data_IF_319123595205
#
_entry.id   IF_319123595205
#
_cell.length_a   1.000
_cell.length_b   1.000
_cell.length_c   1.000
_cell.angle_alpha   90.00
_cell.angle_beta   90.00
_cell.angle_gamma   90.00
#
_symmetry.space_group_name_H-M   'P 1'
#
loop_
_entity.id
_entity.type
_entity.pdbx_description
1 polymer ?
#
# COMPACT_ATOMS: atom_id res chain seq x y z
N UNK A 1 -45.11 18.01 -6.19
CA UNK A 1 -44.86 18.99 -5.29
C UNK A 1 -43.50 19.22 -5.94
N UNK A 2 -42.40 19.86 -5.07
CA UNK A 2 -40.75 20.58 -5.73
C UNK A 2 -39.87 19.41 -5.14
N UNK A 3 -38.79 19.37 -6.68
CA UNK A 3 -37.94 18.47 -5.92
C UNK A 3 -36.85 19.18 -5.14
N UNK A 4 -36.06 18.96 -4.43
CA UNK A 4 -34.47 19.26 -3.59
C UNK A 4 -33.47 18.10 -3.34
N UNK A 5 -32.46 18.23 -4.18
CA UNK A 5 -31.43 17.56 -3.79
C UNK A 5 -30.49 18.39 -3.25
N UNK A 6 -30.07 17.62 -2.28
CA UNK A 6 -28.80 18.36 -1.34
C UNK A 6 -27.32 18.09 -1.77
N UNK A 7 -26.70 18.33 -2.70
CA UNK A 7 -25.15 18.23 -2.50
C UNK A 7 -24.65 18.74 -1.56
N UNK A 8 -23.43 18.00 -0.75
CA UNK A 8 -22.62 18.38 0.09
C UNK A 8 -21.35 18.44 -0.48
N UNK A 9 -20.36 19.06 -0.69
CA UNK A 9 -19.45 19.60 -0.91
C UNK A 9 -18.57 20.43 0.13
N UNK A 10 -17.70 20.21 0.59
CA UNK A 10 -16.69 21.15 1.57
C UNK A 10 -17.27 22.37 2.34
N UNK A 11 -16.28 22.59 3.08
CA UNK A 11 -15.14 23.98 3.57
C UNK A 11 -14.64 23.40 5.00
N UNK A 12 -13.72 23.32 4.94
CA UNK A 12 -12.61 23.34 5.85
C UNK A 12 -12.36 24.61 5.48
N UNK A 13 -11.39 25.31 6.72
CA UNK A 13 -11.96 26.78 7.08
C UNK A 13 -10.04 27.28 6.70
N UNK A 14 -9.80 28.54 7.04
CA UNK A 14 -9.05 29.79 6.33
C UNK A 14 -8.52 30.39 7.51
N UNK A 15 -7.66 30.20 8.34
CA UNK A 15 -7.38 30.52 9.54
C UNK A 15 -6.01 32.35 9.43
N UNK A 16 -7.17 33.14 9.87
CA UNK A 16 -6.29 34.89 9.56
C UNK A 16 -5.92 34.79 10.57
N UNK A 17 -4.61 35.94 9.84
CA UNK A 17 -4.05 37.04 11.16
C UNK A 17 -4.11 37.76 10.34
N UNK A 18 -3.72 39.14 10.85
CA UNK A 18 -4.30 40.37 10.46
C UNK A 18 -3.28 41.38 9.24
N UNK A 19 -3.83 42.19 8.50
CA UNK A 19 -2.97 43.39 8.24
C UNK A 19 -3.46 44.46 8.92
N UNK A 20 -2.38 45.71 9.13
CA UNK A 20 -2.94 46.97 10.01
C UNK A 20 -2.03 48.40 9.16
N UNK A 21 -2.30 49.17 9.47
CA UNK A 21 -1.84 50.48 8.29
C UNK A 21 -1.59 51.55 9.29
N UNK A 22 -0.69 52.67 8.04
CA UNK A 22 -0.51 54.34 8.41
C UNK A 22 1.05 54.68 8.47
N UNK A 23 0.87 56.16 8.28
CA UNK A 23 1.62 57.03 7.51
C UNK A 23 1.14 58.25 8.30
N UNK A 24 1.94 59.52 7.71
CA UNK A 24 3.10 59.39 7.10
C UNK A 24 3.74 61.24 8.03
N UNK A 25 5.32 61.64 7.31
CA UNK A 25 5.89 63.02 7.30
C UNK A 25 5.99 63.40 8.53
N UNK A 26 7.51 64.20 8.41
CA UNK A 26 8.21 64.74 7.24
C UNK A 26 9.07 64.22 6.54
N UNK A 27 10.41 64.70 6.47
CA UNK A 27 11.16 65.21 7.02
C UNK A 27 11.95 66.37 5.91
N UNK A 28 13.09 66.66 6.15
CA UNK A 28 14.15 67.34 5.05
C UNK A 28 15.48 67.16 5.16
N UNK A 29 16.08 67.47 3.79
CA UNK A 29 17.92 67.67 3.76
C UNK A 29 18.66 66.76 4.06
N UNK A 30 19.17 66.27 3.03
CA UNK A 30 20.87 66.03 2.60
C UNK A 30 21.38 65.56 1.35
N UNK A 31 22.55 65.73 0.34
CA UNK A 31 22.76 65.16 -0.43
C UNK A 31 24.10 64.04 0.01
N UNK A 32 23.87 63.02 -0.55
CA UNK A 32 25.30 62.53 -0.89
C UNK A 32 25.12 61.85 -2.19
N UNK A 33 26.08 61.66 -2.90
CA UNK A 33 26.04 60.77 -4.87
C UNK A 33 25.94 59.68 -4.49
N UNK A 34 25.24 59.72 -6.02
CA UNK A 34 24.51 57.98 -6.48
C UNK A 34 25.52 57.03 -6.91
N UNK A 35 26.54 56.06 -6.21
CA UNK A 35 26.48 54.75 -6.81
C UNK A 35 25.47 53.97 -6.92
N UNK A 36 25.16 53.76 -8.24
CA UNK A 36 23.58 52.65 -8.50
C UNK A 36 23.78 51.22 -8.79
N UNK A 37 24.21 50.61 -7.30
CA UNK A 37 23.67 49.28 -8.09
C UNK A 37 22.63 48.88 -8.58
N UNK A 38 22.50 48.52 -9.90
CA UNK A 38 21.26 47.89 -10.62
C UNK A 38 21.25 46.94 -10.36
N UNK A 39 20.40 46.34 -9.33
CA UNK A 39 19.76 45.31 -9.04
C UNK A 39 19.33 44.23 -10.64
N UNK A 40 20.17 43.86 -11.20
CA UNK A 40 19.29 43.09 -12.42
C UNK A 40 19.35 41.53 -11.46
N UNK A 41 17.61 41.48 -11.24
CA UNK A 41 17.31 40.22 -10.90
C UNK A 41 17.64 39.39 -11.59
N UNK A 42 19.23 38.18 -11.64
CA UNK A 42 19.20 37.31 -12.40
C UNK A 42 18.24 36.37 -12.39
N UNK A 43 17.34 36.29 -14.02
CA UNK A 43 16.40 35.33 -14.22
C UNK A 43 16.80 34.08 -14.41
N UNK A 44 17.15 33.24 -13.05
CA UNK A 44 17.10 32.10 -12.58
C UNK A 44 15.48 31.30 -12.75
N UNK A 45 15.05 31.38 -14.10
CA UNK A 45 14.22 30.04 -14.71
C UNK A 45 14.27 29.02 -13.33
N UNK A 46 13.26 29.14 -12.54
CA UNK A 46 13.36 28.30 -11.68
C UNK A 46 12.62 27.07 -12.44
N UNK A 47 12.78 26.00 -13.39
CA UNK A 47 12.36 24.88 -13.66
C UNK A 47 11.35 24.66 -12.54
N UNK A 48 9.95 24.08 -13.03
CA UNK A 48 9.64 23.88 -11.79
C UNK A 48 10.22 22.46 -11.76
N UNK A 49 10.15 21.35 -10.16
CA UNK A 49 10.58 20.83 -9.72
C UNK A 49 9.53 19.77 -9.99
N UNK A 50 9.00 19.13 -11.21
CA UNK A 50 7.84 18.11 -11.40
C UNK A 50 8.58 17.03 -10.76
N UNK A 51 7.83 17.36 -9.22
CA UNK A 51 8.19 15.47 -8.10
C UNK A 51 7.07 15.02 -9.31
N UNK A 52 7.31 13.87 -10.22
CA UNK A 52 6.65 13.01 -11.07
C UNK A 52 6.33 12.12 -9.86
N UNK A 53 4.82 12.30 -9.12
CA UNK A 53 4.34 11.73 -8.18
C UNK A 53 4.56 10.15 -8.41
N UNK A 54 5.13 8.99 -7.77
CA UNK A 54 4.97 7.79 -8.46
C UNK A 54 3.94 6.99 -8.46
N UNK A 55 3.26 6.41 -9.51
CA UNK A 55 2.09 6.25 -10.22
C UNK A 55 1.05 5.03 -9.55
N UNK A 56 0.81 5.55 -8.66
CA UNK A 56 0.03 3.88 -7.43
C UNK A 56 -0.26 3.07 -8.78
N UNK A 57 -0.21 1.76 -9.35
CA UNK A 57 -0.85 0.99 -10.13
C UNK A 57 -2.22 0.28 -9.74
N UNK A 58 -3.00 1.54 -9.84
CA UNK A 58 -4.47 0.98 -8.92
C UNK A 58 -4.97 -0.15 -9.71
N UNK A 59 -4.84 -0.72 -11.11
CA UNK A 59 -5.15 -1.55 -12.11
C UNK A 59 -4.59 -2.92 -11.08
N UNK A 60 -3.25 -3.06 -11.33
CA UNK A 60 -2.46 -4.22 -10.76
C UNK A 60 -3.18 -4.33 -9.33
N UNK A 61 -3.14 -3.56 -8.55
CA UNK A 61 -3.62 -3.48 -6.93
C UNK A 61 -5.23 -3.89 -6.81
N UNK A 62 -5.85 -3.76 -7.95
CA UNK A 62 -7.20 -4.11 -7.93
C UNK A 62 -7.15 -5.36 -8.47
N UNK A 63 -7.05 -5.69 -9.11
CA UNK A 63 -6.53 -7.21 -9.96
C UNK A 63 -5.88 -8.13 -8.74
N UNK A 64 -5.34 -7.81 -8.02
CA UNK A 64 -4.15 -8.91 -7.22
C UNK A 64 -5.37 -8.84 -5.52
N UNK A 65 -6.01 -7.86 -5.61
CA UNK A 65 -6.91 -7.85 -4.64
C UNK A 65 -8.27 -8.91 -4.78
N UNK A 66 -8.54 -8.86 -5.87
CA UNK A 66 -9.96 -9.47 -6.53
C UNK A 66 -9.11 -11.06 -7.06
N UNK A 67 -8.17 -11.38 -7.11
CA UNK A 67 -7.81 -12.94 -6.83
C UNK A 67 -7.61 -13.21 -5.31
N UNK A 68 -6.91 -12.66 -4.46
CA UNK A 68 -6.91 -12.90 -2.92
C UNK A 68 -8.10 -12.70 -2.67
N UNK A 69 -9.60 -11.88 -2.93
CA UNK A 69 -10.52 -12.42 -2.44
C UNK A 69 -11.02 -13.44 -2.71
N UNK A 70 -11.13 -13.63 -3.85
CA UNK A 70 -11.18 -15.56 -4.75
C UNK A 70 -10.68 -15.82 -4.11
N UNK A 71 -9.80 -16.51 -3.49
CA UNK A 71 -9.12 -17.63 -3.05
C UNK A 71 -9.48 -17.84 -1.31
N UNK A 72 -9.45 -16.37 -1.21
CA UNK A 72 -10.17 -16.44 0.45
C UNK A 72 -11.63 -17.07 0.30
N UNK A 73 -12.80 -16.74 -0.45
CA UNK A 73 -13.92 -17.27 -0.30
C UNK A 73 -14.39 -18.56 -1.06
N UNK A 74 -12.99 -19.37 -1.82
CA UNK A 74 -13.04 -20.44 -1.99
C UNK A 74 -12.47 -21.18 -1.09
N UNK A 75 -11.53 -20.67 -0.39
CA UNK A 75 -11.30 -21.65 0.98
C UNK A 75 -12.60 -21.86 1.85
N UNK A 76 -13.26 -20.51 2.03
CA UNK A 76 -14.27 -20.04 2.94
C UNK A 76 -15.52 -21.31 2.55
N UNK A 77 -15.89 -21.46 1.02
CA UNK A 77 -16.67 -22.53 0.88
C UNK A 77 -15.95 -23.40 0.94
N UNK A 78 -14.79 -24.50 0.92
CA UNK A 78 -14.51 -25.67 0.96
C UNK A 78 -14.67 -25.95 2.46
N UNK A 79 -14.49 -24.63 3.52
CA UNK A 79 -14.60 -25.30 4.99
C UNK A 79 -16.36 -25.46 5.14
N UNK A 80 -16.99 -24.97 4.68
CA UNK A 80 -18.45 -24.60 4.99
C UNK A 80 -18.90 -25.95 4.43
N UNK A 81 -18.70 -25.85 3.27
CA UNK A 81 -18.87 -27.72 2.29
C UNK A 81 -18.73 -28.69 3.76
N UNK A 82 -17.41 -28.90 4.42
CA UNK A 82 -17.25 -29.78 4.77
C UNK A 82 -17.91 -29.74 6.34
N UNK A 83 -18.07 -28.72 6.64
CA UNK A 83 -18.52 -28.81 8.02
C UNK A 83 -20.18 -28.92 8.08
N UNK A 84 -20.89 -28.73 6.92
CA UNK A 84 -22.28 -28.89 6.62
C UNK A 84 -22.56 -30.26 6.58
N UNK A 85 -21.12 -31.14 5.54
CA UNK A 85 -21.45 -32.76 5.84
C UNK A 85 -21.46 -33.66 6.68
N UNK A 86 -20.44 -33.17 7.87
CA UNK A 86 -20.25 -33.92 8.82
C UNK A 86 -21.78 -32.98 10.06
N UNK A 87 -22.13 -32.01 9.57
CA UNK A 87 -23.42 -31.30 10.29
C UNK A 87 -22.73 -30.74 11.40
N UNK A 88 -21.70 -30.55 11.36
CA UNK A 88 -20.80 -29.67 12.03
C UNK A 88 -20.91 -28.04 12.55
N UNK A 89 -20.68 -27.21 13.43
CA UNK A 89 -20.26 -25.81 13.46
C UNK A 89 -19.15 -25.18 13.17
N UNK A 90 -18.75 -23.95 13.50
CA UNK A 90 -17.79 -23.43 13.28
C UNK A 90 -17.62 -23.37 14.73
N UNK A 91 -17.93 -23.64 15.61
CA UNK A 91 -17.44 -23.84 17.24
C UNK A 91 -17.01 -25.22 17.52
N UNK A 92 -17.34 -25.97 16.73
CA UNK A 92 -16.58 -27.26 16.65
C UNK A 92 -15.65 -28.09 15.50
N UNK A 93 -14.51 -27.19 14.99
CA UNK A 93 -13.90 -26.77 14.37
C UNK A 93 -12.63 -28.02 14.95
N UNK A 94 -12.67 -28.39 15.65
CA UNK A 94 -11.71 -29.56 16.90
C UNK A 94 -12.06 -30.87 16.21
N UNK A 95 -13.07 -31.20 15.97
CA UNK A 95 -14.24 -32.14 15.49
C UNK A 95 -13.86 -32.76 14.02
N UNK A 96 -13.48 -32.14 13.51
CA UNK A 96 -13.35 -31.70 11.91
C UNK A 96 -13.04 -33.20 11.32
N UNK A 97 -13.39 -34.17 10.80
CA UNK A 97 -12.83 -35.00 9.56
C UNK A 97 -12.08 -34.28 8.32
N UNK A 98 -11.43 -34.62 7.91
CA UNK A 98 -10.83 -34.22 6.24
C UNK A 98 -10.75 -35.12 5.60
N UNK A 99 -11.87 -35.04 4.34
CA UNK A 99 -12.40 -35.85 3.31
C UNK A 99 -11.47 -35.45 2.28
N UNK A 100 -10.89 -36.76 1.53
CA UNK A 100 -9.92 -36.96 0.50
C UNK A 100 -10.50 -35.89 -0.54
N UNK A 101 -11.12 -36.17 -1.43
CA UNK A 101 -11.43 -34.95 -1.83
C UNK A 101 -10.96 -33.65 -1.97
N UNK A 102 -11.29 -33.20 -0.69
CA UNK A 102 -10.83 -31.76 -0.24
C UNK A 102 -9.46 -32.10 0.24
N UNK A 103 -8.95 -32.46 0.80
CA UNK A 103 -7.47 -32.89 1.40
C UNK A 103 -7.01 -32.62 0.27
N UNK A 104 -6.89 -33.45 -1.05
CA UNK A 104 -6.70 -33.16 -2.46
C UNK A 104 -6.45 -32.08 -3.33
N UNK A 105 -7.98 -31.36 -2.93
CA UNK A 105 -8.44 -29.90 -3.83
C UNK A 105 -6.87 -28.78 -2.83
N UNK A 106 -7.03 -29.09 -1.14
CA UNK A 106 -6.23 -28.19 -0.20
C UNK A 106 -4.77 -28.20 -0.99
N UNK A 107 -4.39 -30.08 -1.07
CA UNK A 107 -2.98 -30.10 -1.36
C UNK A 107 -2.51 -29.58 -2.67
N UNK A 108 -3.52 -29.73 -3.98
CA UNK A 108 -2.88 -28.92 -4.82
C UNK A 108 -3.32 -27.48 -5.07
N UNK A 109 -3.65 -26.88 -3.69
CA UNK A 109 -3.96 -25.23 -3.75
C UNK A 109 -2.20 -24.57 -3.25
N UNK A 110 -1.44 -25.39 -2.58
CA UNK A 110 -0.30 -25.33 -2.08
C UNK A 110 1.14 -26.02 -2.71
N UNK A 111 0.78 -26.73 -3.59
CA UNK A 111 1.57 -27.88 -4.18
C UNK A 111 2.53 -26.44 -5.56
N UNK A 112 3.44 -27.30 -6.15
CA UNK A 112 4.30 -26.10 -6.75
C UNK A 112 3.24 -25.79 -8.38
N UNK A 113 3.00 -25.01 -9.03
CA UNK A 113 2.33 -23.94 -9.71
C UNK A 113 0.93 -24.31 -8.83
N UNK A 114 0.61 -24.49 -7.90
CA UNK A 114 -0.47 -24.13 -7.02
C UNK A 114 -0.52 -22.31 -6.62
N UNK A 115 -2.14 -22.39 -6.47
CA UNK A 115 -2.55 -20.34 -6.41
C UNK A 115 -2.01 -20.32 -4.97
N UNK A 116 -1.78 -20.95 -3.94
CA UNK A 116 -1.28 -20.64 -2.78
C UNK A 116 -0.03 -21.35 -2.54
N UNK A 117 0.91 -21.71 -3.75
CA UNK A 117 2.33 -21.94 -3.60
C UNK A 117 3.30 -20.93 -3.34
N UNK A 118 4.44 -21.21 -2.81
CA UNK A 118 4.98 -20.30 -1.96
C UNK A 118 5.81 -19.08 -3.18
N UNK A 119 6.03 -19.53 -4.63
CA UNK A 119 6.28 -18.77 -5.65
C UNK A 119 5.03 -18.14 -6.06
N UNK A 120 3.65 -18.40 -6.50
CA UNK A 120 2.80 -17.62 -6.66
C UNK A 120 2.36 -16.69 -5.38
N UNK A 121 2.16 -16.89 -4.48
CA UNK A 121 2.19 -15.93 -3.18
C UNK A 121 3.38 -14.86 -2.89
N UNK A 122 4.85 -15.47 -2.95
CA UNK A 122 5.58 -14.41 -3.24
C UNK A 122 5.86 -13.15 -4.62
N UNK A 123 5.33 -13.93 -5.70
CA UNK A 123 5.09 -13.15 -6.64
C UNK A 123 3.70 -12.04 -6.66
N UNK A 124 2.71 -12.42 -6.19
CA UNK A 124 1.19 -11.53 -5.83
C UNK A 124 1.82 -10.46 -4.26
N UNK A 125 2.99 -10.59 -3.44
CA UNK A 125 3.74 -9.68 -2.44
C UNK A 125 4.45 -8.80 -3.09
N UNK A 126 5.09 -9.51 -4.34
CA UNK A 126 6.07 -8.50 -4.63
C UNK A 126 5.65 -7.32 -6.00
N UNK A 127 4.64 -8.43 -6.58
CA UNK A 127 3.61 -7.44 -7.75
C UNK A 127 2.96 -6.35 -7.09
N UNK A 128 2.57 -6.46 -6.16
CA UNK A 128 1.57 -5.47 -5.18
C UNK A 128 2.77 -4.48 -4.56
N UNK A 129 3.62 -4.53 -3.93
CA UNK A 129 4.91 -4.06 -3.64
C UNK A 129 5.23 -3.06 -4.79
N UNK A 130 5.26 -3.67 -6.37
CA UNK A 130 5.90 -2.82 -7.01
C UNK A 130 4.85 -2.08 -8.05
N UNK A 131 3.60 -2.39 -7.53
CA UNK A 131 2.29 -1.25 -7.70
C UNK A 131 2.10 -0.45 -6.76
N UNK A 132 1.68 -0.34 -5.70
CA UNK A 132 1.81 0.17 -4.52
C UNK A 132 2.80 1.55 -4.72
N UNK A 133 4.45 0.94 -4.51
CA UNK A 133 5.21 2.10 -5.15
C UNK A 133 5.46 2.94 -5.85
N UNK A 134 4.75 2.42 -6.84
CA UNK A 134 4.72 2.94 -8.58
C UNK A 134 6.02 2.55 -9.32
N UNK A 135 6.32 1.23 -8.94
CA UNK A 135 7.71 0.84 -9.39
C UNK A 135 9.12 1.73 -9.18
N UNK A 136 8.96 1.92 -8.04
CA UNK A 136 10.17 2.59 -7.55
C UNK A 136 10.48 1.78 -6.82
N UNK A 137 12.17 2.20 -7.11
CA UNK A 137 13.60 1.23 -6.42
C UNK A 137 14.07 2.00 -4.86
N UNK A 138 13.80 3.52 -4.78
CA UNK A 138 14.05 4.09 -3.74
C UNK A 138 13.24 3.74 -2.29
N UNK A 139 12.13 2.77 -2.53
CA UNK A 139 11.21 2.83 -1.61
C UNK A 139 12.00 1.04 -1.17
N UNK A 140 12.13 0.38 -1.75
CA UNK A 140 12.35 -1.14 -1.64
C UNK A 140 12.69 -1.56 -0.29
N UNK A 141 14.12 -0.63 0.62
CA UNK A 141 14.04 -1.18 2.01
C UNK A 141 12.68 -0.78 2.37
N UNK A 142 12.20 0.57 2.72
CA UNK A 142 10.66 0.55 3.29
C UNK A 142 9.64 -0.62 2.97
N UNK A 143 9.60 -1.04 1.94
CA UNK A 143 8.80 -2.10 1.30
C UNK A 143 9.49 -3.17 1.72
N UNK A 144 10.29 -3.96 2.41
CA UNK A 144 11.12 -4.51 2.82
C UNK A 144 10.67 -5.00 4.35
N UNK A 145 10.69 -3.94 4.87
CA UNK A 145 11.01 -3.49 6.49
C UNK A 145 9.38 -3.39 7.19
N UNK A 146 8.27 -3.00 5.70
CA UNK A 146 7.00 -3.33 6.27
C UNK A 146 6.29 -4.77 6.08
N UNK A 147 6.93 -5.21 4.83
CA UNK A 147 6.73 -6.77 4.55
C UNK A 147 7.22 -7.64 5.59
N UNK A 148 8.41 -7.37 6.33
CA UNK A 148 9.03 -8.44 7.23
C UNK A 148 8.14 -8.15 8.99
N UNK A 149 7.75 -7.10 9.04
CA UNK A 149 6.75 -6.43 10.22
C UNK A 149 5.66 -7.21 10.12
N UNK A 150 4.80 -7.39 8.70
CA UNK A 150 3.83 -8.09 8.17
C UNK A 150 3.82 -9.49 8.54
N UNK A 151 4.91 -10.44 8.52
CA UNK A 151 5.45 -11.41 9.03
C UNK A 151 5.69 -11.60 10.35
N UNK A 152 6.28 -11.14 10.60
CA UNK A 152 6.36 -10.82 11.87
C UNK A 152 5.14 -10.89 13.25
N UNK A 153 4.48 -10.15 12.24
CA UNK A 153 3.27 -9.89 13.48
C UNK A 153 2.36 -11.55 13.33
N UNK A 154 2.30 -12.07 12.00
CA UNK A 154 1.38 -13.24 11.69
C UNK A 154 2.10 -14.62 12.55
N UNK A 155 3.60 -14.58 12.75
CA UNK A 155 4.18 -14.87 13.62
C UNK A 155 3.56 -15.30 14.89
N UNK A 156 3.67 -14.50 15.52
CA UNK A 156 2.72 -13.98 16.79
C UNK A 156 1.37 -14.51 16.79
N UNK A 157 0.80 -14.36 15.89
CA UNK A 157 -0.66 -14.77 15.74
C UNK A 157 -0.87 -16.71 16.06
N UNK A 158 0.63 -16.88 14.74
CA UNK A 158 0.67 -18.56 14.95
C UNK A 158 1.48 -19.03 16.14
N UNK A 159 1.49 -18.26 17.35
CA UNK A 159 2.22 -18.58 18.78
C UNK A 159 3.82 -18.80 18.55
N UNK A 160 4.30 -18.23 17.94
CA UNK A 160 5.20 -17.51 17.64
C UNK A 160 6.79 -18.10 17.37
N UNK A 161 6.13 -19.46 15.63
CA UNK A 161 6.81 -19.58 14.48
C UNK A 161 5.74 -19.70 13.67
N UNK A 162 6.33 -19.74 12.37
CA UNK A 162 5.54 -19.53 11.51
C UNK A 162 5.79 -20.48 10.75
N UNK A 163 4.76 -21.43 9.81
CA UNK A 163 5.10 -23.02 9.50
C UNK A 163 6.27 -22.38 8.13
N UNK A 164 6.49 -23.60 7.95
CA UNK A 164 7.84 -23.84 7.13
C UNK A 164 7.32 -23.36 5.39
N UNK A 165 5.84 -23.98 4.44
CA UNK A 165 5.62 -22.95 3.87
C UNK A 165 5.22 -21.33 3.67
N UNK A 166 4.86 -20.77 4.92
CA UNK A 166 4.87 -18.98 5.35
C UNK A 166 6.50 -19.21 5.07
N UNK A 167 7.86 -19.62 5.93
CA UNK A 167 9.02 -19.20 6.11
C UNK A 167 9.38 -19.39 4.60
N UNK A 168 9.29 -20.55 3.54
CA UNK A 168 9.76 -20.32 2.34
C UNK A 168 9.29 -19.37 1.60
N UNK A 169 7.67 -18.67 1.81
CA UNK A 169 6.80 -17.75 1.19
C UNK A 169 7.76 -16.34 1.25
N UNK A 170 8.12 -16.30 2.06
CA UNK A 170 8.69 -15.00 2.93
C UNK A 170 10.40 -15.12 2.54
N UNK A 171 10.97 -15.84 2.40
CA UNK A 171 12.36 -16.25 1.62
C UNK A 171 12.31 -15.14 0.32
N UNK A 172 11.46 -16.08 -0.42
CA UNK A 172 11.06 -16.25 -2.07
C UNK A 172 10.46 -14.43 -1.93
N UNK A 173 10.20 -13.72 -1.00
CA UNK A 173 9.61 -12.61 -1.36
C UNK A 173 11.13 -11.61 -1.34
N UNK A 174 12.25 -12.02 -0.48
CA UNK A 174 13.36 -11.16 0.01
C UNK A 174 13.93 -11.24 -1.29
N UNK A 175 14.44 -13.11 -1.69
CA UNK A 175 14.81 -12.84 -3.01
C UNK A 175 14.48 -12.26 -4.18
N UNK A 176 13.22 -11.68 -4.02
CA UNK A 176 12.62 -11.09 -5.39
C UNK A 176 12.19 -9.87 -5.42
N UNK A 177 12.53 -9.19 -3.98
CA UNK A 177 12.60 -7.79 -3.16
C UNK A 177 14.25 -7.12 -3.54
N UNK A 178 14.92 -8.28 -3.33
CA UNK A 178 16.79 -7.96 -3.85
C UNK A 178 16.95 -7.99 -5.55
N UNK A 179 16.18 -9.34 -6.33
CA UNK A 179 16.47 -9.25 -7.86
C UNK A 179 15.68 -7.91 -8.20
N UNK A 180 14.67 -7.13 -7.98
CA UNK A 180 14.59 -5.81 -8.34
C UNK A 180 15.07 -4.74 -7.86
N UNK A 181 15.87 -4.93 -6.91
CA UNK A 181 16.73 -3.98 -6.77
C UNK A 181 17.81 -3.80 -7.23
N UNK A 182 18.30 -5.07 -8.30
CA UNK A 182 19.11 -5.29 -9.24
C UNK A 182 18.89 -4.88 -10.67
N UNK A 183 17.48 -4.94 -10.83
CA UNK A 183 17.30 -4.51 -11.92
C UNK A 183 17.65 -3.19 -12.78
#
# INVERSE_FOLDING_TARGET
>A
MKINGTSMENRYIHSSMPESKEQPKKSDNQKTEGIRDEYVPSSHQQRPINYDKPKIDQGTIQKLKAESERTYQHLRQMVEKLLKQQGLTLQEADKLEIDEETRLEAQGMIAEGGPLSPEAVSDRIVDFAKAISGGDKEKISMLRDAIEEGFRAVEKIFGGELPEISKRTYQLVMEKLDKWAEE
#
